data_IF_789326398294
#
_entry.id   IF_789326398294
#
_cell.length_a   1.000
_cell.length_b   1.000
_cell.length_c   1.000
_cell.angle_alpha   90.00
_cell.angle_beta   90.00
_cell.angle_gamma   90.00
#
_symmetry.space_group_name_H-M   'P 1'
#
loop_
_entity.id
_entity.type
_entity.pdbx_description
1 polymer ?
#
# COMPACT_ATOMS: atom_id res chain seq x y z
N UNK A 1 -20.56 12.28 -63.51
CA UNK A 1 -20.58 13.11 -65.16
C UNK A 1 -21.12 13.95 -65.16
N UNK A 2 -20.10 15.31 -64.99
CA UNK A 2 -20.05 16.32 -65.22
C UNK A 2 -21.58 17.25 -65.85
N UNK A 3 -21.52 18.89 -65.27
CA UNK A 3 -20.42 19.88 -65.79
C UNK A 3 -21.16 20.93 -65.00
N UNK A 4 -20.10 21.85 -64.62
CA UNK A 4 -19.87 23.12 -64.55
C UNK A 4 -20.44 24.13 -65.71
N UNK A 5 -20.56 25.21 -66.12
CA UNK A 5 -20.47 26.49 -64.85
C UNK A 5 -20.79 27.80 -65.15
N UNK A 6 -20.47 28.45 -64.18
CA UNK A 6 -20.20 30.32 -64.42
C UNK A 6 -21.53 31.26 -64.72
N UNK A 7 -21.35 31.92 -63.79
CA UNK A 7 -21.53 33.81 -64.00
C UNK A 7 -21.76 34.66 -62.38
N UNK A 8 -21.27 35.24 -62.74
CA UNK A 8 -21.10 36.45 -61.61
C UNK A 8 -22.22 37.75 -61.16
N UNK A 9 -22.33 38.80 -60.56
CA UNK A 9 -22.76 39.60 -59.99
C UNK A 9 -24.02 40.30 -60.75
N UNK A 10 -24.47 40.92 -59.27
CA UNK A 10 -25.58 41.94 -59.45
C UNK A 10 -26.11 42.27 -58.14
N UNK A 11 -26.08 43.02 -57.40
CA UNK A 11 -26.88 44.05 -55.95
C UNK A 11 -28.34 43.81 -55.72
N UNK A 12 -28.49 43.88 -54.24
CA UNK A 12 -29.80 45.16 -54.03
C UNK A 12 -29.57 44.65 -52.45
N UNK A 13 -28.89 45.73 -51.70
CA UNK A 13 -29.19 47.17 -50.83
C UNK A 13 -31.08 46.71 -49.47
N UNK A 14 -30.50 47.20 -48.83
CA UNK A 14 -31.30 47.28 -47.70
C UNK A 14 -30.84 47.92 -46.38
N UNK A 15 -32.00 48.77 -46.04
CA UNK A 15 -31.63 50.21 -45.50
C UNK A 15 -31.10 50.25 -43.97
N UNK A 16 -30.54 51.19 -43.54
CA UNK A 16 -29.95 51.45 -42.36
C UNK A 16 -30.87 52.03 -41.44
N UNK A 17 -31.15 52.13 -39.88
CA UNK A 17 -30.46 53.18 -39.27
C UNK A 17 -29.37 52.87 -38.32
N UNK A 18 -28.59 53.81 -38.13
CA UNK A 18 -27.79 54.10 -37.27
C UNK A 18 -28.61 55.10 -35.94
N UNK A 19 -28.25 55.49 -34.48
CA UNK A 19 -26.19 56.15 -34.99
C UNK A 19 -25.64 56.32 -33.40
N UNK A 20 -24.33 56.46 -33.71
CA UNK A 20 -23.45 57.11 -32.64
C UNK A 20 -23.10 56.16 -30.80
N UNK A 21 -21.53 55.62 -31.61
CA UNK A 21 -20.52 55.99 -30.90
C UNK A 21 -20.14 56.29 -29.53
N UNK A 22 -18.93 55.51 -28.93
CA UNK A 22 -17.79 55.49 -29.53
C UNK A 22 -16.95 54.68 -28.33
N UNK A 23 -15.82 53.86 -29.00
CA UNK A 23 -14.37 53.37 -28.51
C UNK A 23 -14.39 53.28 -26.86
N UNK A 24 -13.71 52.00 -26.71
CA UNK A 24 -12.55 51.74 -26.03
C UNK A 24 -12.32 50.42 -25.58
N UNK A 25 -11.31 49.42 -25.92
CA UNK A 25 -10.60 48.48 -25.93
C UNK A 25 -10.99 47.30 -25.12
N UNK A 26 -11.15 46.33 -25.91
CA UNK A 26 -11.09 45.27 -25.39
C UNK A 26 -9.67 44.27 -24.85
N UNK A 27 -10.28 44.03 -23.09
CA UNK A 27 -9.55 43.25 -22.55
C UNK A 27 -10.96 42.06 -22.09
N UNK A 28 -10.02 40.54 -22.50
CA UNK A 28 -11.03 39.59 -22.25
C UNK A 28 -11.23 39.00 -20.90
N UNK A 29 -12.21 38.95 -20.47
CA UNK A 29 -12.61 38.14 -19.42
C UNK A 29 -13.30 36.82 -19.18
N UNK A 30 -12.68 35.73 -19.40
CA UNK A 30 -13.20 34.33 -19.06
C UNK A 30 -13.92 34.35 -17.88
N UNK A 31 -15.32 33.34 -17.73
CA UNK A 31 -16.26 33.19 -17.20
C UNK A 31 -15.31 32.13 -15.75
N UNK A 32 -15.30 32.99 -14.30
CA UNK A 32 -15.25 31.69 -13.18
C UNK A 32 -16.60 30.95 -13.10
N UNK A 33 -16.43 29.72 -12.52
CA UNK A 33 -16.71 28.88 -12.32
C UNK A 33 -16.35 28.43 -10.71
N UNK A 34 -17.15 28.60 -9.42
CA UNK A 34 -17.00 28.46 -8.18
C UNK A 34 -16.12 27.28 -8.07
N UNK A 35 -14.67 27.72 -7.65
CA UNK A 35 -13.64 26.49 -6.76
C UNK A 35 -14.10 26.60 -5.54
N UNK A 36 -14.63 25.20 -4.66
CA UNK A 36 -14.21 25.24 -2.98
C UNK A 36 -13.27 25.87 -2.77
N UNK A 37 -13.85 27.24 -2.20
CA UNK A 37 -13.17 27.55 -0.71
C UNK A 37 -13.52 26.64 0.66
N UNK A 38 -12.59 26.24 0.80
CA UNK A 38 -12.44 25.54 2.49
C UNK A 38 -11.02 25.33 2.58
N UNK A 39 -10.41 26.32 3.03
CA UNK A 39 -8.56 26.17 3.53
C UNK A 39 -8.86 27.25 4.90
N UNK A 40 -8.40 26.96 5.67
CA UNK A 40 -8.03 27.43 6.90
C UNK A 40 -8.45 28.90 7.02
N UNK A 41 -9.11 28.21 8.76
CA UNK A 41 -9.03 29.26 9.49
C UNK A 41 -9.38 28.67 11.13
N UNK A 42 -9.54 27.11 11.24
CA UNK A 42 -9.52 26.53 12.93
C UNK A 42 -8.28 26.11 13.57
N UNK A 43 -7.15 25.79 12.38
CA UNK A 43 -6.34 24.47 12.98
C UNK A 43 -5.27 25.91 14.09
N UNK A 44 -5.29 26.76 14.62
CA UNK A 44 -4.26 27.40 15.41
C UNK A 44 -4.07 26.95 17.06
N UNK A 45 -5.62 26.36 17.15
CA UNK A 45 -5.24 25.26 18.25
C UNK A 45 -4.99 24.15 18.43
N UNK A 46 -4.15 23.60 17.17
CA UNK A 46 -3.41 22.27 17.15
C UNK A 46 -1.65 22.59 17.17
N UNK A 47 -0.98 23.60 16.64
CA UNK A 47 0.16 24.18 16.56
C UNK A 47 0.74 23.97 18.07
N UNK A 48 0.07 24.36 19.19
CA UNK A 48 0.71 24.38 20.39
C UNK A 48 0.69 23.38 21.11
N UNK A 49 -0.27 22.22 20.67
CA UNK A 49 0.11 20.57 21.36
C UNK A 49 0.84 20.13 20.23
N UNK A 50 1.04 20.64 19.15
CA UNK A 50 2.46 19.77 18.04
C UNK A 50 3.80 20.05 18.65
N UNK A 51 4.04 21.44 19.33
CA UNK A 51 5.69 21.89 19.70
C UNK A 51 5.90 21.05 20.96
N UNK A 52 4.68 20.11 21.47
CA UNK A 52 5.15 19.34 22.77
C UNK A 52 5.79 17.95 22.25
N UNK A 53 5.64 17.31 21.47
CA UNK A 53 5.98 15.97 20.69
C UNK A 53 7.23 15.63 20.44
N UNK A 54 7.85 17.17 20.55
CA UNK A 54 9.48 16.88 20.55
C UNK A 54 10.22 16.55 22.05
N UNK A 55 11.10 15.29 22.01
CA UNK A 55 11.89 15.13 22.85
C UNK A 55 13.01 15.80 23.10
N UNK A 56 13.69 17.02 23.67
CA UNK A 56 15.00 17.52 23.80
C UNK A 56 15.63 16.45 24.31
N UNK A 57 16.74 16.44 23.48
CA UNK A 57 17.84 15.20 24.37
C UNK A 57 18.11 15.40 25.62
N UNK A 58 17.81 14.98 26.61
CA UNK A 58 18.54 14.43 28.04
C UNK A 58 19.55 13.69 27.94
N UNK A 59 20.44 13.69 28.36
CA UNK A 59 21.62 12.51 28.45
C UNK A 59 21.61 12.81 29.77
N UNK A 60 21.09 11.55 30.71
CA UNK A 60 21.15 10.92 31.26
C UNK A 60 21.45 9.14 31.46
N UNK A 61 22.58 8.35 31.39
CA UNK A 61 22.65 7.02 31.08
C UNK A 61 22.64 6.45 32.98
N UNK A 62 21.91 5.71 32.95
CA UNK A 62 21.80 4.63 33.94
C UNK A 62 22.01 3.59 33.68
N UNK A 63 23.39 2.58 33.75
CA UNK A 63 23.65 0.92 33.49
C UNK A 63 23.06 0.17 34.22
N UNK A 64 22.14 -0.71 33.78
CA UNK A 64 21.54 -2.22 34.83
C UNK A 64 21.98 -3.28 33.88
N UNK A 65 23.22 -4.04 34.65
CA UNK A 65 23.73 -4.85 34.12
C UNK A 65 23.01 -6.34 34.47
N UNK A 66 22.56 -6.81 33.24
CA UNK A 66 22.03 -8.59 33.60
C UNK A 66 23.09 -10.00 33.30
N UNK A 67 22.21 -10.29 34.24
CA UNK A 67 23.54 -11.96 34.36
C UNK A 67 23.45 -12.85 33.23
N UNK A 68 24.64 -13.34 32.25
CA UNK A 68 24.19 -14.67 31.82
C UNK A 68 25.17 -15.65 32.13
N UNK A 69 24.33 -16.70 33.04
CA UNK A 69 24.50 -17.67 33.52
C UNK A 69 23.28 -18.68 33.81
N UNK A 70 23.35 -18.95 33.06
CA UNK A 70 22.41 -21.10 33.01
C UNK A 70 22.37 -21.61 32.08
N UNK A 71 22.56 -22.83 31.00
CA UNK A 71 22.20 -23.72 31.10
C UNK A 71 22.68 -24.79 30.08
N UNK A 72 23.74 -25.45 30.52
CA UNK A 72 23.92 -26.93 30.11
C UNK A 72 24.25 -28.19 30.63
N UNK A 73 23.09 -28.82 30.66
CA UNK A 73 24.07 -30.32 31.06
C UNK A 73 23.12 -31.28 30.12
N UNK A 74 23.95 -32.24 29.85
CA UNK A 74 23.12 -33.16 28.30
C UNK A 74 22.85 -34.60 29.46
N UNK A 75 21.94 -34.94 28.79
CA UNK A 75 21.55 -36.27 28.96
C UNK A 75 20.09 -37.14 27.85
N UNK A 76 20.81 -38.37 27.65
CA UNK A 76 19.84 -39.09 27.52
C UNK A 76 18.91 -39.41 26.23
N UNK A 77 19.34 -39.99 25.23
CA UNK A 77 18.70 -40.93 23.86
C UNK A 77 17.46 -41.62 24.71
N UNK A 78 15.73 -41.29 24.08
CA UNK A 78 15.04 -42.15 23.96
C UNK A 78 13.72 -42.15 22.87
N UNK A 79 13.91 -43.04 21.78
CA UNK A 79 11.87 -43.30 21.46
C UNK A 79 11.41 -41.92 20.59
N UNK A 80 11.69 -42.74 19.01
CA UNK A 80 10.82 -42.09 18.09
C UNK A 80 9.69 -42.75 18.59
N UNK A 81 8.41 -41.77 19.19
CA UNK A 81 6.77 -42.14 19.08
C UNK A 81 6.83 -40.91 17.98
N UNK A 82 5.96 -41.29 16.73
CA UNK A 82 5.10 -40.51 16.34
C UNK A 82 4.70 -39.71 17.00
N UNK A 83 5.19 -38.39 16.57
CA UNK A 83 4.17 -37.15 17.64
C UNK A 83 2.89 -37.25 16.56
N UNK A 84 1.83 -37.57 16.80
CA UNK A 84 0.08 -37.48 16.71
C UNK A 84 -0.04 -36.01 17.29
N UNK A 85 0.89 -34.85 16.33
CA UNK A 85 0.57 -33.48 17.03
C UNK A 85 -1.22 -33.38 17.08
N UNK A 86 -1.89 -33.39 17.68
CA UNK A 86 -3.09 -33.06 17.51
C UNK A 86 -3.82 -31.46 17.37
N UNK A 87 -4.30 -31.91 16.15
CA UNK A 87 -4.73 -29.82 15.75
C UNK A 87 -5.08 -29.28 16.97
N UNK A 88 -4.96 -28.08 17.24
CA UNK A 88 -5.19 -27.20 18.53
C UNK A 88 -7.08 -26.95 18.28
N UNK A 89 -6.81 -26.43 17.01
CA UNK A 89 -8.49 -26.79 16.34
C UNK A 89 -9.22 -27.45 15.13
N UNK A 90 -9.68 -28.67 16.01
CA UNK A 90 -10.53 -29.86 14.79
C UNK A 90 -11.39 -29.33 14.17
N UNK A 91 -12.10 -27.65 14.14
CA UNK A 91 -12.51 -27.09 12.82
C UNK A 91 -11.24 -27.40 11.49
N UNK A 92 -10.11 -27.04 11.59
CA UNK A 92 -8.98 -26.54 10.71
C UNK A 92 -8.57 -28.12 10.40
N UNK A 93 -9.20 -29.17 10.49
CA UNK A 93 -8.59 -30.47 9.97
C UNK A 93 -9.49 -30.37 8.59
N UNK A 94 -10.91 -29.97 8.78
CA UNK A 94 -11.66 -30.10 7.42
C UNK A 94 -11.56 -28.87 6.62
N UNK A 95 -9.93 -28.10 6.72
CA UNK A 95 -9.79 -26.73 5.31
C UNK A 95 -8.77 -27.34 4.71
N UNK A 96 -9.52 -27.51 3.45
CA UNK A 96 -8.35 -28.30 2.37
C UNK A 96 -7.05 -27.40 2.36
N UNK A 97 -7.22 -25.88 2.51
CA UNK A 97 -5.88 -25.52 2.76
C UNK A 97 -4.75 -25.93 3.93
N UNK A 98 -4.86 -26.10 4.91
CA UNK A 98 -4.03 -26.40 5.78
C UNK A 98 -4.15 -28.39 6.27
N UNK A 99 -4.66 -28.94 5.19
CA UNK A 99 -4.95 -29.93 5.82
C UNK A 99 -3.27 -30.25 5.23
N UNK A 100 -2.60 -31.67 5.60
CA UNK A 100 -1.01 -32.01 5.48
C UNK A 100 -1.34 -32.84 3.89
N UNK A 101 -0.43 -32.56 3.40
CA UNK A 101 -0.36 -33.80 2.57
C UNK A 101 0.93 -33.30 1.49
N UNK A 102 1.49 -35.22 0.95
CA UNK A 102 2.79 -35.22 0.17
C UNK A 102 2.38 -34.51 -1.01
N UNK A 103 1.32 -33.90 -1.91
CA UNK A 103 0.72 -33.48 -3.14
C UNK A 103 1.73 -31.80 -3.31
N UNK A 104 2.17 -31.48 -1.95
CA UNK A 104 2.95 -29.75 -1.53
C UNK A 104 4.07 -29.92 -2.55
N UNK A 105 4.50 -31.31 -2.77
CA UNK A 105 6.50 -31.15 -3.28
C UNK A 105 6.26 -31.07 -5.14
N UNK A 106 4.91 -31.35 -5.17
CA UNK A 106 4.57 -31.25 -7.10
C UNK A 106 3.93 -30.75 -7.30
N UNK A 107 4.17 -29.23 -7.61
CA UNK A 107 3.08 -27.93 -8.52
C UNK A 107 2.25 -28.55 -9.33
N UNK A 108 2.57 -29.65 -10.34
CA UNK A 108 1.16 -30.04 -11.29
C UNK A 108 0.55 -31.09 -11.03
N UNK A 109 -0.57 -31.32 -11.50
CA UNK A 109 -1.09 -30.56 -12.51
C UNK A 109 -1.75 -28.99 -11.16
N UNK A 110 -1.80 -28.24 -11.99
CA UNK A 110 -2.76 -27.02 -10.88
C UNK A 110 -4.01 -27.35 -10.35
N UNK A 111 -4.32 -26.96 -9.21
CA UNK A 111 -5.77 -27.47 -8.82
C UNK A 111 -6.65 -26.27 -8.80
N UNK A 112 -5.65 -25.16 -8.10
CA UNK A 112 -6.43 -23.66 -7.12
C UNK A 112 -5.92 -22.61 -8.78
N UNK A 113 -6.53 -22.40 -9.76
CA UNK A 113 -6.18 -21.64 -11.21
C UNK A 113 -5.89 -20.32 -10.27
N UNK A 114 -6.89 -19.63 -9.39
CA UNK A 114 -7.48 -18.38 -9.24
C UNK A 114 -6.26 -17.75 -8.08
N UNK A 115 -5.41 -18.91 -7.12
CA UNK A 115 -4.17 -18.62 -6.61
C UNK A 115 -3.04 -18.41 -7.21
N UNK A 116 -3.23 -19.32 -8.57
CA UNK A 116 -2.21 -19.74 -8.81
C UNK A 116 -1.99 -18.62 -9.93
N UNK A 117 -2.82 -17.51 -10.37
CA UNK A 117 -2.74 -16.04 -11.13
C UNK A 117 -2.74 -15.58 -10.41
N UNK A 118 -3.26 -15.29 -9.38
CA UNK A 118 -2.29 -14.10 -8.45
C UNK A 118 -0.86 -13.95 -8.02
N UNK A 119 -0.81 -15.84 -7.75
CA UNK A 119 1.07 -15.66 -7.85
C UNK A 119 1.79 -15.42 -8.95
N UNK A 120 1.21 -15.58 -10.81
CA UNK A 120 1.53 -14.61 -11.68
C UNK A 120 1.50 -13.65 -11.48
N UNK A 121 0.25 -13.06 -11.10
CA UNK A 121 -0.13 -11.62 -11.16
C UNK A 121 1.35 -10.59 -10.57
N UNK A 122 1.18 -11.67 -9.17
CA UNK A 122 2.74 -10.84 -8.18
C UNK A 122 4.20 -10.73 -8.88
N UNK A 123 4.58 -12.21 -9.35
CA UNK A 123 5.55 -12.23 -10.21
C UNK A 123 5.82 -11.57 -11.93
N UNK A 124 4.38 -11.04 -12.09
CA UNK A 124 4.43 -10.41 -13.24
C UNK A 124 5.11 -8.47 -12.78
N UNK A 125 4.67 -8.47 -11.68
CA UNK A 125 4.95 -7.51 -11.31
C UNK A 125 6.40 -6.58 -10.52
N UNK A 126 7.33 -8.09 -10.03
CA UNK A 126 8.59 -8.04 -9.90
C UNK A 126 9.29 -6.54 -9.73
N UNK A 127 9.73 -6.05 -9.02
CA UNK A 127 10.57 -4.94 -8.95
C UNK A 127 11.71 -5.26 -8.04
N UNK A 128 13.23 -4.70 -8.50
CA UNK A 128 14.21 -4.11 -7.42
C UNK A 128 14.69 -2.55 -6.74
N UNK A 129 14.99 -2.25 -5.40
CA UNK A 129 15.59 -0.73 -4.65
C UNK A 129 16.06 -0.31 -5.80
N UNK A 130 17.41 -0.77 -7.04
CA UNK A 130 18.06 -0.12 -7.45
C UNK A 130 17.32 0.81 -8.54
N UNK A 131 16.04 -0.07 -8.96
CA UNK A 131 15.08 1.20 -10.13
C UNK A 131 14.61 2.41 -9.67
N UNK A 132 14.47 2.62 -8.15
CA UNK A 132 14.20 4.23 -7.80
C UNK A 132 15.16 4.79 -7.93
N UNK A 133 15.17 6.05 -8.31
CA UNK A 133 15.83 7.24 -8.65
C UNK A 133 15.60 7.98 -7.79
N UNK A 134 17.04 8.06 -6.50
CA UNK A 134 16.75 8.74 -5.52
C UNK A 134 17.52 10.64 -5.61
N UNK A 135 18.45 10.46 -6.72
CA UNK A 135 18.69 11.71 -7.15
C UNK A 135 18.54 13.27 -7.39
N UNK A 136 16.86 13.32 -7.03
CA UNK A 136 16.51 14.61 -7.06
C UNK A 136 15.60 14.69 -5.46
N UNK A 137 15.60 13.38 -4.69
CA UNK A 137 15.18 13.81 -3.74
C UNK A 137 15.55 14.44 -2.57
N UNK A 138 16.89 14.16 -2.83
CA UNK A 138 17.75 15.02 -1.91
C UNK A 138 17.69 16.66 -1.72
N UNK A 139 17.06 17.27 -2.94
CA UNK A 139 17.03 18.71 -3.72
C UNK A 139 15.87 18.96 -3.09
N UNK A 140 14.75 18.34 -2.77
CA UNK A 140 13.65 18.52 -2.82
C UNK A 140 13.52 18.61 -1.16
N UNK A 141 14.04 17.79 -0.29
CA UNK A 141 14.10 17.30 0.75
C UNK A 141 14.82 18.77 1.67
N UNK A 142 16.22 19.50 0.90
CA UNK A 142 16.44 20.39 1.77
C UNK A 142 16.03 21.51 1.41
N UNK A 143 15.73 21.92 -0.23
CA UNK A 143 15.10 22.95 -0.37
C UNK A 143 13.78 23.63 -0.35
N UNK A 144 12.83 22.21 -0.35
CA UNK A 144 11.53 22.79 -0.89
C UNK A 144 10.35 22.03 0.56
N UNK A 145 11.16 21.11 1.48
CA UNK A 145 10.55 20.28 2.55
C UNK A 145 10.53 21.51 3.91
N UNK A 146 9.59 21.58 4.43
CA UNK A 146 9.12 21.95 6.13
C UNK A 146 9.78 20.87 6.81
N UNK A 147 10.39 21.60 7.92
CA UNK A 147 10.69 20.51 9.12
C UNK A 147 10.01 19.87 9.57
N UNK A 148 8.42 20.32 9.70
CA UNK A 148 7.66 19.56 10.14
C UNK A 148 7.10 18.70 8.93
N UNK A 149 7.44 18.44 7.72
CA UNK A 149 7.13 17.33 6.71
C UNK A 149 7.83 16.12 6.74
N UNK A 150 9.86 16.86 6.77
CA UNK A 150 10.57 15.90 7.39
C UNK A 150 10.59 15.35 8.23
N UNK A 151 10.01 15.70 9.21
CA UNK A 151 9.60 14.89 10.87
C UNK A 151 8.70 13.90 10.43
N UNK A 152 7.28 13.99 9.52
CA UNK A 152 6.39 13.54 9.36
C UNK A 152 6.79 12.14 8.30
N UNK A 153 7.27 12.58 7.31
CA UNK A 153 8.10 11.71 6.58
C UNK A 153 9.18 10.70 7.14
N UNK A 154 9.87 11.12 8.09
CA UNK A 154 10.99 10.50 8.92
C UNK A 154 9.70 9.09 9.62
N UNK A 155 9.31 9.73 10.52
CA UNK A 155 8.60 8.72 11.32
C UNK A 155 7.42 7.83 10.86
N UNK A 156 7.22 7.95 9.75
CA UNK A 156 6.50 7.15 8.48
C UNK A 156 7.54 6.27 8.14
N UNK A 157 8.92 6.26 7.80
CA UNK A 157 9.58 5.49 7.05
C UNK A 157 10.10 4.55 8.40
N UNK A 158 10.72 5.28 9.56
CA UNK A 158 11.01 4.65 10.62
C UNK A 158 9.09 3.65 10.83
N UNK A 159 8.28 3.79 11.05
CA UNK A 159 7.47 2.86 11.27
C UNK A 159 7.29 1.61 10.16
N UNK A 160 7.41 1.86 8.86
CA UNK A 160 7.33 1.23 7.27
C UNK A 160 8.69 0.29 7.99
N UNK A 161 9.71 0.71 8.25
CA UNK A 161 10.92 -0.40 7.90
C UNK A 161 11.13 -1.18 9.21
N UNK A 162 9.84 -1.05 10.45
CA UNK A 162 9.85 -1.92 11.66
C UNK A 162 8.75 -2.80 11.46
N UNK A 163 7.91 -2.39 10.49
CA UNK A 163 6.70 -2.87 10.14
C UNK A 163 6.65 -4.19 9.37
N UNK A 164 7.41 -4.17 8.11
CA UNK A 164 7.63 -5.20 7.09
C UNK A 164 8.56 -6.32 7.57
N UNK A 165 9.69 -5.89 8.75
CA UNK A 165 10.59 -7.41 9.88
C UNK A 165 8.78 -8.19 10.06
N UNK A 166 8.35 -7.66 10.96
CA UNK A 166 7.12 -8.58 11.62
C UNK A 166 6.01 -9.12 10.64
N UNK A 167 5.86 -8.42 9.07
CA UNK A 167 5.04 -9.19 8.37
C UNK A 167 5.74 -9.95 7.88
N UNK A 168 7.38 -10.00 7.60
CA UNK A 168 8.38 -10.90 7.06
C UNK A 168 8.44 -12.12 7.61
N UNK A 169 8.36 -11.83 8.93
CA UNK A 169 8.51 -13.11 10.05
C UNK A 169 7.16 -13.94 10.88
N UNK A 170 6.03 -13.22 10.24
CA UNK A 170 4.77 -13.99 10.42
C UNK A 170 4.83 -14.82 8.82
N UNK A 171 5.13 -14.39 8.31
CA UNK A 171 4.62 -14.82 6.92
C UNK A 171 5.54 -16.36 6.61
N UNK A 172 6.62 -15.91 6.83
CA UNK A 172 8.08 -17.42 6.89
C UNK A 172 7.50 -18.68 8.68
N UNK A 173 7.33 -17.85 9.12
CA UNK A 173 7.07 -18.77 10.66
C UNK A 173 5.90 -19.23 10.98
N UNK A 174 5.13 -18.83 10.41
CA UNK A 174 3.61 -18.77 10.30
C UNK A 174 3.16 -19.43 9.38
N UNK A 175 2.52 -18.34 8.33
CA UNK A 175 1.38 -18.77 7.33
C UNK A 175 2.17 -19.84 6.29
N UNK A 176 3.29 -19.46 6.08
CA UNK A 176 3.85 -20.46 5.21
C UNK A 176 4.14 -21.91 5.47
N UNK A 177 4.46 -21.71 6.66
CA UNK A 177 4.13 -23.21 7.22
C UNK A 177 2.80 -24.26 7.72
N UNK A 178 1.69 -23.28 8.13
CA UNK A 178 0.20 -24.04 7.83
C UNK A 178 -0.39 -23.94 6.59
N UNK A 179 -0.02 -23.40 5.67
CA UNK A 179 -0.64 -23.54 4.02
C UNK A 179 0.02 -24.61 3.65
N UNK A 180 -0.79 -25.56 3.07
CA UNK A 180 -0.18 -26.87 2.68
C UNK A 180 -0.35 -27.07 1.05
N UNK A 181 -1.16 -26.02 0.57
CA UNK A 181 -1.64 -26.02 -1.00
C UNK A 181 0.20 -25.58 -1.69
N UNK A 182 0.45 -26.04 -2.54
CA UNK A 182 1.80 -25.80 -3.76
C UNK A 182 1.28 -24.12 -4.38
N UNK A 183 0.31 -23.54 -4.73
CA UNK A 183 0.04 -22.80 -5.48
C UNK A 183 -0.02 -21.42 -4.55
N UNK A 184 -0.64 -21.45 -3.05
CA UNK A 184 -0.37 -20.67 -2.11
C UNK A 184 1.15 -20.17 -1.75
N UNK A 185 1.86 -21.37 -1.18
CA UNK A 185 3.40 -21.39 -0.82
C UNK A 185 4.16 -20.84 -2.25
N UNK A 186 3.76 -20.96 -3.37
CA UNK A 186 4.48 -20.12 -4.35
C UNK A 186 4.25 -18.16 -3.78
N UNK A 187 2.88 -18.44 -3.57
CA UNK A 187 2.40 -17.14 -3.78
C UNK A 187 3.45 -16.25 -2.57
N UNK A 188 3.16 -17.30 -1.11
CA UNK A 188 4.04 -16.79 0.02
C UNK A 188 5.47 -16.33 -0.16
N UNK A 189 5.89 -17.76 -0.51
CA UNK A 189 7.63 -17.48 -1.41
C UNK A 189 7.70 -16.27 -2.03
N UNK A 190 7.10 -15.48 -2.99
CA UNK A 190 7.10 -14.36 -3.95
C UNK A 190 7.30 -13.20 -2.72
N UNK A 191 5.79 -13.36 -2.00
CA UNK A 191 5.46 -11.99 -1.51
C UNK A 191 6.96 -11.63 -0.18
N UNK A 192 7.15 -12.96 0.45
CA UNK A 192 8.34 -12.83 1.13
C UNK A 192 9.63 -12.29 1.00
N UNK A 193 10.17 -12.90 -0.69
CA UNK A 193 11.14 -11.86 -1.05
C UNK A 193 10.37 -10.35 -1.18
N UNK A 194 9.50 -10.10 -1.74
CA UNK A 194 9.09 -8.87 -2.25
C UNK A 194 9.14 -7.80 -1.15
N UNK A 195 8.53 -8.71 0.44
CA UNK A 195 9.10 -7.88 1.59
C UNK A 195 10.22 -7.33 1.91
N UNK A 196 11.46 -8.12 1.04
CA UNK A 196 12.86 -7.95 1.82
C UNK A 196 12.98 -6.81 0.71
N UNK A 197 12.54 -6.92 -0.57
CA UNK A 197 12.97 -5.02 -1.58
C UNK A 197 11.83 -3.90 -0.61
N UNK A 198 10.84 -4.30 0.06
CA UNK A 198 10.52 -3.37 0.68
C UNK A 198 11.31 -2.65 1.91
N UNK A 199 11.99 -3.50 2.69
CA UNK A 199 12.64 -3.77 3.77
C UNK A 199 14.32 -2.59 3.20
N UNK A 200 14.54 -3.31 2.34
CA UNK A 200 15.69 -2.56 2.02
C UNK A 200 15.41 -1.09 1.02
N UNK A 201 14.32 -0.98 0.14
CA UNK A 201 14.30 0.35 -0.07
C UNK A 201 13.64 1.27 1.06
N UNK A 202 12.87 1.16 1.84
CA UNK A 202 12.96 1.74 3.34
C UNK A 202 14.32 2.05 3.63
N UNK A 203 15.04 1.34 4.34
CA UNK A 203 16.24 1.50 4.69
C UNK A 203 16.96 2.69 3.70
N UNK A 204 17.34 1.94 2.60
CA UNK A 204 17.84 3.44 2.07
C UNK A 204 17.06 4.54 1.79
N UNK A 205 16.04 5.02 1.84
CA UNK A 205 15.45 5.95 2.02
C UNK A 205 15.68 6.64 3.24
N UNK A 206 15.60 6.04 4.62
CA UNK A 206 16.30 6.44 5.92
C UNK A 206 17.44 7.12 5.28
N UNK A 207 18.42 6.04 4.82
CA UNK A 207 20.09 6.14 4.63
C UNK A 207 20.29 7.44 3.86
N UNK A 208 19.31 8.13 2.50
CA UNK A 208 19.58 8.82 1.89
C UNK A 208 19.20 9.97 2.50
N UNK A 209 18.09 10.03 3.57
CA UNK A 209 17.40 11.42 3.83
C UNK A 209 18.14 12.04 4.94
N UNK A 210 19.21 11.41 6.00
CA UNK A 210 19.04 11.19 7.01
C UNK A 210 20.40 10.59 7.10
N UNK A 211 21.33 12.13 7.76
CA UNK A 211 22.83 11.91 7.69
C UNK A 211 23.60 11.52 9.52
N UNK A 212 22.94 12.19 10.52
CA UNK A 212 22.59 11.90 11.55
C UNK A 212 22.65 10.02 12.01
N UNK A 213 24.00 9.62 12.37
CA UNK A 213 24.12 8.15 13.13
C UNK A 213 22.76 7.81 14.22
N UNK A 214 22.77 9.03 14.82
CA UNK A 214 21.87 8.63 16.43
C UNK A 214 20.49 9.01 15.57
N UNK A 215 20.25 9.61 14.88
CA UNK A 215 18.42 9.80 14.24
C UNK A 215 18.54 9.11 13.81
N UNK A 216 19.47 8.03 12.99
CA UNK A 216 19.14 6.90 11.81
C UNK A 216 18.69 5.46 13.08
N UNK A 217 19.78 5.64 14.46
CA UNK A 217 19.56 4.46 15.35
C UNK A 217 18.36 4.53 15.88
N UNK A 218 18.01 5.78 16.53
CA UNK A 218 16.89 6.38 16.42
C UNK A 218 15.41 5.48 15.73
N UNK A 219 15.61 6.15 14.90
CA UNK A 219 14.58 5.92 13.35
C UNK A 219 14.65 4.05 13.56
N UNK A 220 15.54 3.53 13.08
CA UNK A 220 15.60 2.14 12.78
C UNK A 220 14.82 1.03 14.16
N UNK A 221 15.26 1.86 15.54
CA UNK A 221 14.37 1.58 17.17
C UNK A 221 13.71 2.00 16.80
N UNK A 222 12.94 2.27 15.86
CA UNK A 222 11.03 3.06 16.03
C UNK A 222 10.48 2.48 16.40
N UNK A 223 10.58 0.56 16.95
CA UNK A 223 9.43 0.05 17.45
C UNK A 223 9.46 0.27 18.68
N UNK A 224 11.24 0.19 19.50
CA UNK A 224 11.23 0.48 20.64
C UNK A 224 10.96 1.98 21.09
N UNK A 225 11.33 2.75 20.36
CA UNK A 225 11.46 4.39 21.15
C UNK A 225 10.00 5.26 20.40
N UNK A 226 9.04 5.24 20.09
CA UNK A 226 7.94 5.68 19.48
C UNK A 226 6.85 4.67 19.30
N UNK A 227 6.45 5.58 20.87
CA UNK A 227 4.59 4.68 21.10
C UNK A 227 4.27 4.04 20.42
N UNK A 228 3.72 5.02 19.78
CA UNK A 228 2.72 4.52 18.66
C UNK A 228 2.60 3.64 17.71
N UNK A 229 4.30 3.60 16.93
CA UNK A 229 4.61 2.69 16.20
C UNK A 229 4.22 1.15 17.17
N UNK A 230 5.38 1.29 18.51
CA UNK A 230 4.61 0.20 19.54
C UNK A 230 3.39 -0.58 19.26
N UNK A 231 2.68 0.40 20.06
CA UNK A 231 1.08 -0.12 19.76
C UNK A 231 0.44 -0.63 18.65
N UNK A 232 1.00 -0.39 17.37
CA UNK A 232 0.57 -1.63 15.95
C UNK A 232 0.79 -2.70 16.15
N UNK A 233 2.97 -2.87 16.19
CA UNK A 233 3.23 -3.97 16.47
C UNK A 233 3.29 -4.69 17.95
N UNK A 234 2.57 -4.09 18.87
CA UNK A 234 1.84 -5.49 19.77
C UNK A 234 0.50 -5.54 19.48
N UNK A 235 -0.31 -5.18 18.54
CA UNK A 235 -1.87 -5.57 17.92
C UNK A 235 -1.12 -6.35 16.97
N UNK A 236 0.05 -6.37 16.17
CA UNK A 236 0.54 -7.37 15.40
C UNK A 236 0.55 -9.13 15.40
N UNK A 237 1.73 -8.49 16.91
CA UNK A 237 2.03 -9.85 17.75
C UNK A 237 1.09 -10.63 18.50
N UNK A 238 -0.20 -10.12 18.92
CA UNK A 238 -1.17 -10.64 19.61
C UNK A 238 -1.89 -11.49 18.52
N UNK A 239 -1.48 -11.58 17.32
CA UNK A 239 -2.05 -12.41 15.74
C UNK A 239 -1.17 -13.32 15.19
N UNK A 240 0.62 -12.94 15.57
CA UNK A 240 1.19 -13.57 15.35
C UNK A 240 1.26 -14.87 16.26
N UNK A 241 0.61 -15.94 16.13
CA UNK A 241 0.67 -16.92 17.24
C UNK A 241 0.11 -17.90 16.56
N UNK A 242 0.61 -19.26 17.30
CA UNK A 242 0.01 -20.47 17.13
C UNK A 242 -1.23 -21.20 17.59
N UNK A 243 -1.25 -20.11 18.69
CA UNK A 243 -2.47 -20.06 19.40
C UNK A 243 -3.69 -19.76 19.30
N UNK A 244 -4.25 -19.34 17.98
CA UNK A 244 -5.37 -18.91 17.42
C UNK A 244 -5.12 -19.51 16.17
N UNK A 245 -6.83 -19.42 15.67
CA UNK A 245 -7.34 -20.22 14.93
C UNK A 245 -6.34 -19.71 13.48
N UNK A 246 -6.46 -20.13 12.42
CA UNK A 246 -5.77 -19.63 11.00
C UNK A 246 -6.79 -18.39 10.77
N UNK A 247 -8.01 -19.07 10.49
CA UNK A 247 -8.91 -18.14 9.91
C UNK A 247 -8.80 -16.46 10.84
N UNK A 248 -8.55 -16.54 12.05
CA UNK A 248 -8.82 -14.98 12.46
C UNK A 248 -7.41 -14.83 12.27
N UNK A 249 -6.29 -15.12 12.32
CA UNK A 249 -4.64 -14.90 12.20
C UNK A 249 -4.76 -14.57 10.74
N UNK A 250 -5.80 -15.05 9.47
CA UNK A 250 -5.52 -14.57 8.17
C UNK A 250 -6.86 -13.40 8.12
N UNK A 251 -7.39 -12.27 8.78
CA UNK A 251 -8.33 -11.54 9.06
C UNK A 251 -7.15 -11.02 9.62
N UNK A 252 -6.18 -10.53 10.46
CA UNK A 252 -5.74 -9.64 11.10
C UNK A 252 -4.61 -9.46 10.65
N UNK A 253 -4.03 -10.48 9.41
CA UNK A 253 -3.15 -10.41 8.64
C UNK A 253 -3.67 -9.06 7.52
N UNK A 254 -4.65 -9.66 7.24
CA UNK A 254 -5.26 -8.65 6.14
C UNK A 254 -5.57 -7.09 6.49
N UNK A 255 -5.68 -7.21 7.49
CA UNK A 255 -5.72 -5.85 8.46
C UNK A 255 -4.01 -5.37 8.36
N UNK A 256 -3.61 -5.53 8.86
CA UNK A 256 -1.64 -5.09 8.29
C UNK A 256 -1.64 -4.81 7.51
N UNK A 257 -1.72 -5.54 6.24
CA UNK A 257 -1.51 -5.70 4.98
C UNK A 257 -2.40 -4.06 4.47
N UNK A 258 -3.50 -4.26 4.86
CA UNK A 258 -4.72 -3.06 3.76
C UNK A 258 -4.96 -1.78 4.79
N UNK A 259 -4.74 -1.98 5.75
CA UNK A 259 -5.48 -0.64 7.01
C UNK A 259 -4.37 0.06 8.00
N UNK A 260 -2.98 -0.93 8.12
CA UNK A 260 -2.33 -0.26 9.14
C UNK A 260 -1.36 0.73 8.39
N UNK A 261 -0.61 0.43 7.11
CA UNK A 261 -0.21 1.46 6.30
C UNK A 261 -0.99 2.28 5.04
N UNK A 262 -2.16 1.82 5.13
CA UNK A 262 -3.61 2.62 4.26
C UNK A 262 -3.06 4.28 4.25
N UNK A 263 -3.34 4.84 5.18
CA UNK A 263 -3.19 6.37 5.33
C UNK A 263 -1.76 6.95 5.49
N UNK A 264 -0.75 6.08 5.47
CA UNK A 264 0.57 6.51 5.54
C UNK A 264 0.67 6.44 3.90
N UNK A 265 0.35 5.38 2.78
CA UNK A 265 0.05 5.85 1.75
C UNK A 265 -0.33 6.39 0.88
N UNK A 266 -1.75 7.09 1.57
CA UNK A 266 -2.55 8.21 1.02
C UNK A 266 -1.09 9.44 1.57
N UNK A 267 -0.68 9.88 2.83
CA UNK A 267 0.05 10.80 3.41
C UNK A 267 1.12 11.07 2.50
N UNK A 268 1.62 10.03 1.92
CA UNK A 268 2.96 10.23 0.66
C UNK A 268 2.36 10.48 -0.85
N UNK A 269 1.21 10.08 -1.07
CA UNK A 269 0.69 10.06 -2.41
C UNK A 269 -0.19 11.58 -2.44
N UNK A 270 -0.37 12.17 -1.63
CA UNK A 270 -0.57 13.57 -1.30
C UNK A 270 0.76 14.53 -1.48
N UNK A 271 2.22 14.02 -0.86
CA UNK A 271 3.58 14.82 -1.21
C UNK A 271 3.33 14.54 -3.36
N UNK A 272 2.99 12.98 -3.67
CA UNK A 272 2.78 13.35 -5.02
C UNK A 272 2.40 14.12 -5.80
N UNK A 273 0.91 14.31 -5.40
CA UNK A 273 -0.04 15.63 -5.91
C UNK A 273 0.63 16.79 -5.45
N UNK A 274 1.36 17.16 -5.15
CA UNK A 274 2.65 18.36 -4.52
C UNK A 274 3.44 18.55 -5.37
N UNK A 275 4.38 17.15 -6.41
CA UNK A 275 4.80 17.15 -7.05
C UNK A 275 6.45 17.43 -6.05
N UNK A 276 6.38 16.18 -4.96
CA UNK A 276 7.58 16.48 -4.34
C UNK A 276 8.11 14.90 -4.17
N UNK A 277 9.38 14.94 -3.42
CA UNK A 277 10.04 13.57 -3.71
C UNK A 277 9.47 12.50 -4.53
N UNK A 278 10.25 12.31 -5.73
CA UNK A 278 9.66 11.91 -6.81
C UNK A 278 10.31 10.22 -6.89
N UNK A 279 11.55 9.72 -5.84
CA UNK A 279 11.90 8.85 -5.76
C UNK A 279 11.37 7.87 -4.88
N UNK A 280 10.54 8.59 -3.38
CA UNK A 280 9.85 8.73 -2.34
C UNK A 280 8.15 7.89 -2.69
N UNK A 281 8.00 8.99 -3.86
CA UNK A 281 6.46 8.83 -4.15
C UNK A 281 6.19 7.80 -5.21
N UNK A 282 7.43 7.39 -5.79
CA UNK A 282 7.13 6.35 -6.86
C UNK A 282 7.88 5.03 -6.33
N UNK A 283 8.61 4.89 -4.90
CA UNK A 283 9.06 3.56 -4.33
C UNK A 283 7.27 2.97 -3.88
N UNK A 284 6.73 4.16 -3.21
CA UNK A 284 5.42 4.14 -2.58
C UNK A 284 4.15 3.94 -3.74
N UNK A 285 4.48 3.85 -4.61
CA UNK A 285 3.29 3.35 -5.64
C UNK A 285 3.71 1.92 -6.32
N UNK A 286 4.76 1.35 -5.90
CA UNK A 286 4.96 -0.10 -6.13
C UNK A 286 4.98 -0.74 -4.62
N UNK A 287 5.23 -0.09 -3.67
CA UNK A 287 4.88 -0.62 -2.47
C UNK A 287 3.42 -0.78 -2.13
N UNK A 288 3.32 0.13 -2.27
CA UNK A 288 1.14 0.10 -1.78
C UNK A 288 0.51 -0.64 -2.77
N UNK A 289 1.29 -0.70 -4.42
CA UNK A 289 0.67 -1.65 -5.34
C UNK A 289 0.74 -3.36 -4.95
N UNK A 290 2.03 -3.66 -3.94
CA UNK A 290 2.19 -5.14 -3.58
C UNK A 290 1.36 -5.13 -2.40
N UNK A 291 1.43 -4.41 -1.32
CA UNK A 291 0.79 -4.62 -0.14
C UNK A 291 -0.92 -5.04 -0.46
N UNK A 292 -1.52 -4.04 -1.85
CA UNK A 292 -2.58 -3.94 -2.07
C UNK A 292 -3.19 -5.96 -2.79
N UNK A 293 -1.95 -6.12 -3.67
CA UNK A 293 -2.14 -7.78 -3.93
C UNK A 293 -2.02 -8.72 -2.73
N UNK A 294 -1.22 -8.29 -1.68
CA UNK A 294 -0.88 -9.04 -0.50
C UNK A 294 -2.51 -9.35 0.29
N UNK A 295 -3.16 -8.35 0.26
CA UNK A 295 -4.27 -7.98 1.45
C UNK A 295 -5.31 -9.16 0.28
N UNK A 296 -5.39 -8.68 -0.42
CA UNK A 296 -6.08 -9.92 -1.96
C UNK A 296 -6.05 -10.48 -1.77
N UNK A 297 -4.82 -11.67 -1.68
CA UNK A 297 -4.32 -12.85 -1.54
C UNK A 297 -5.04 -13.24 0.13
N UNK A 298 -4.82 -12.39 1.04
CA UNK A 298 -5.12 -13.11 2.16
C UNK A 298 -6.67 -12.93 2.15
N UNK A 299 -7.52 -11.78 1.38
CA UNK A 299 -9.11 -11.99 1.22
C UNK A 299 -9.22 -13.63 0.12
N UNK A 300 -8.56 -14.01 -1.06
CA UNK A 300 -8.84 -15.00 -1.64
C UNK A 300 -8.73 -16.28 -0.44
N UNK A 301 -7.65 -16.45 -0.01
CA UNK A 301 -7.10 -18.02 1.01
C UNK A 301 -8.48 -17.58 2.14
N UNK A 302 -9.13 -16.56 2.46
CA UNK A 302 -10.17 -16.70 3.43
C UNK A 302 -11.46 -16.98 2.53
N UNK A 303 -11.64 -16.37 1.10
CA UNK A 303 -12.88 -16.86 0.77
C UNK A 303 -13.07 -18.67 0.37
N UNK A 304 -11.63 -18.79 0.22
CA UNK A 304 -11.34 -20.78 0.12
C UNK A 304 -11.56 -21.44 1.52
N UNK A 305 -11.65 -20.66 2.68
CA UNK A 305 -12.03 -21.33 4.40
C UNK A 305 -13.73 -21.85 3.98
N UNK A 306 -13.32 -22.77 4.98
CA UNK A 306 -15.49 -23.43 4.69
C UNK A 306 -15.52 -23.14 6.29
N UNK A 307 -15.05 -22.87 7.44
CA UNK A 307 -14.70 -22.32 8.48
C UNK A 307 -14.43 -20.53 8.70
N UNK A 308 -15.30 -19.86 8.05
CA UNK A 308 -15.00 -18.42 7.98
C UNK A 308 -15.39 -18.16 9.44
N UNK A 309 -14.51 -16.77 9.86
CA UNK A 309 -15.07 -16.42 11.46
C UNK A 309 -16.28 -15.68 11.13
N UNK A 310 -17.39 -15.53 12.32
CA UNK A 310 -18.62 -15.04 12.64
C UNK A 310 -18.27 -13.88 12.15
N UNK A 311 -19.01 -12.78 11.68
CA UNK A 311 -19.30 -11.36 10.92
C UNK A 311 -18.99 -10.32 12.02
N UNK A 312 -19.52 -10.91 13.11
CA UNK A 312 -19.07 -10.15 14.84
C UNK A 312 -17.55 -9.80 14.84
N UNK A 313 -16.69 -11.27 14.80
CA UNK A 313 -15.38 -11.35 15.05
C UNK A 313 -14.73 -10.73 13.47
N UNK A 314 -15.04 -10.68 12.82
CA UNK A 314 -14.73 -9.71 11.55
C UNK A 314 -14.73 -8.45 11.44
N UNK A 315 -15.89 -7.98 12.07
CA UNK A 315 -15.58 -6.26 12.40
C UNK A 315 -15.08 -6.15 14.00
N UNK A 316 -14.88 -6.71 14.44
CA UNK A 316 -14.13 -6.03 16.37
C UNK A 316 -12.79 -5.80 15.54
N UNK A 317 -12.08 -7.29 14.78
CA UNK A 317 -10.67 -7.08 14.61
C UNK A 317 -10.51 -5.90 13.63
N UNK A 318 -11.32 -5.86 12.58
CA UNK A 318 -11.18 -4.45 11.96
C UNK A 318 -11.41 -3.24 12.65
N UNK A 319 -12.45 -3.17 13.34
CA UNK A 319 -12.73 -1.88 13.94
C UNK A 319 -11.39 -1.49 15.08
N UNK A 320 -10.60 -2.21 15.72
CA UNK A 320 -9.74 -2.14 16.42
C UNK A 320 -8.78 -1.90 15.78
N UNK A 321 -8.23 -2.20 14.35
CA UNK A 321 -7.15 -2.01 13.87
C UNK A 321 -7.73 -0.32 13.07
N UNK A 322 -9.15 -0.12 12.71
CA UNK A 322 -8.81 1.38 12.15
C UNK A 322 -9.04 2.09 12.97
N UNK A 323 -9.06 2.05 14.80
CA UNK A 323 -8.98 3.06 15.96
C UNK A 323 -7.33 3.13 15.79
N UNK A 324 -6.88 1.69 15.97
CA UNK A 324 -5.38 2.52 16.02
C UNK A 324 -4.71 3.25 14.58
N UNK A 325 -5.43 2.94 13.63
CA UNK A 325 -5.04 3.41 12.24
C UNK A 325 -4.92 5.04 12.63
N UNK A 326 -6.10 5.28 13.26
CA UNK A 326 -6.93 6.78 13.71
C UNK A 326 -5.41 7.73 14.33
N UNK A 327 -5.73 7.24 15.73
CA UNK A 327 -4.63 7.54 16.41
C UNK A 327 -3.30 7.35 15.49
N UNK A 328 -2.65 6.63 15.18
CA UNK A 328 -1.58 6.91 14.49
C UNK A 328 -1.67 8.57 13.57
N UNK A 329 -2.56 8.13 12.83
CA UNK A 329 -2.23 9.45 11.26
C UNK A 329 -2.99 11.03 12.24
N UNK A 330 -3.60 11.22 12.94
CA UNK A 330 -4.80 12.00 13.71
C UNK A 330 -3.96 12.90 15.34
N UNK A 331 -3.26 11.87 15.99
CA UNK A 331 -2.99 11.91 17.38
C UNK A 331 -1.54 12.07 17.30
N UNK A 332 -1.12 10.98 17.24
CA UNK A 332 0.06 10.56 17.48
C UNK A 332 1.51 10.79 16.25
N UNK A 333 1.11 10.88 14.98
CA UNK A 333 1.88 11.69 13.95
C UNK A 333 0.97 12.12 12.93
N UNK A 334 0.31 13.71 13.45
CA UNK A 334 -0.69 14.46 12.51
C UNK A 334 -0.56 14.74 11.77
N UNK A 335 -1.03 14.13 10.10
CA UNK A 335 -1.16 14.01 8.93
C UNK A 335 -1.21 15.62 8.42
N UNK A 336 -1.89 16.60 9.38
CA UNK A 336 -1.96 18.42 10.17
C UNK A 336 -0.72 18.44 9.40
N UNK A 337 0.76 17.97 10.03
CA UNK A 337 2.06 18.09 9.80
C UNK A 337 2.62 18.86 8.07
N UNK A 338 1.45 17.80 7.14
CA UNK A 338 1.67 18.15 5.50
C UNK A 338 0.70 18.70 5.03
N UNK A 339 -0.21 19.29 6.10
CA UNK A 339 -1.29 19.79 5.11
C UNK A 339 -2.55 18.86 5.34
N UNK A 340 -3.25 17.63 5.10
CA UNK A 340 -4.27 16.95 5.06
C UNK A 340 -5.43 17.43 6.54
N UNK A 341 -6.24 17.36 5.90
CA UNK A 341 -7.38 17.32 7.28
C UNK A 341 -7.38 15.96 7.76
N UNK A 342 -7.13 16.20 9.06
CA UNK A 342 -7.39 14.73 10.33
C UNK A 342 -8.67 13.86 9.74
N UNK A 343 -9.97 14.94 9.70
CA UNK A 343 -11.16 14.38 9.58
C UNK A 343 -11.28 13.45 8.25
N UNK A 344 -10.82 13.85 7.16
CA UNK A 344 -10.74 13.62 5.81
C UNK A 344 -9.82 11.91 6.00
N UNK A 345 -8.46 11.99 6.66
CA UNK A 345 -7.92 11.10 6.96
C UNK A 345 -8.33 9.85 7.75
N UNK A 346 -9.48 10.42 8.49
CA UNK A 346 -10.27 9.09 9.60
C UNK A 346 -11.29 8.26 8.23
N UNK A 347 -12.06 9.43 8.11
CA UNK A 347 -12.85 9.19 6.63
C UNK A 347 -12.51 8.15 5.61
N UNK A 348 -11.02 8.54 5.37
CA UNK A 348 -10.33 7.57 4.47
C UNK A 348 -10.51 6.01 4.76
N UNK A 349 -9.52 5.62 6.50
CA UNK A 349 -8.91 4.88 6.55
C UNK A 349 -10.60 4.00 6.84
N UNK A 350 -11.52 4.20 7.56
CA UNK A 350 -12.50 4.02 7.22
C UNK A 350 -13.73 3.68 5.69
N UNK A 351 -13.27 4.19 5.38
CA UNK A 351 -13.06 3.53 3.99
C UNK A 351 -12.67 2.93 3.12
N UNK A 352 -11.50 2.66 3.34
CA UNK A 352 -10.57 1.41 3.10
C UNK A 352 -10.83 0.25 4.01
N UNK A 353 -11.25 0.43 5.00
CA UNK A 353 -11.93 -0.97 6.04
C UNK A 353 -12.85 -1.40 5.56
N UNK A 354 -13.80 -0.44 5.24
CA UNK A 354 -15.17 -0.72 4.33
C UNK A 354 -14.90 -1.98 3.48
N UNK A 355 -14.45 -1.66 2.37
CA UNK A 355 -13.76 -2.28 1.28
C UNK A 355 -13.22 -3.43 1.41
N UNK A 356 -12.57 -3.84 2.65
CA UNK A 356 -11.72 -5.27 3.48
C UNK A 356 -12.87 -5.89 3.74
N UNK A 357 -13.60 -5.46 4.74
CA UNK A 357 -14.60 -6.23 4.98
C UNK A 357 -15.18 -6.72 4.58
N UNK A 358 -15.79 -6.02 3.21
CA UNK A 358 -16.70 -6.60 1.63
C UNK A 358 -16.12 -7.50 0.99
N UNK A 359 -14.32 -7.54 1.18
CA UNK A 359 -13.94 -8.15 0.45
C UNK A 359 -13.84 -10.09 1.41
N UNK A 360 -13.71 -9.82 2.38
CA UNK A 360 -14.34 -10.73 3.39
C UNK A 360 -15.39 -11.42 3.73
N UNK A 361 -16.25 -10.71 2.90
CA UNK A 361 -17.43 -11.39 2.43
C UNK A 361 -18.23 -10.96 3.74
N UNK A 362 -18.25 -9.76 4.72
CA UNK A 362 -19.32 -9.51 5.46
C UNK A 362 -19.70 -7.79 4.84
N UNK A 363 -20.48 -7.66 5.85
CA UNK A 363 -21.20 -5.83 5.69
C UNK A 363 -21.04 -5.06 6.07
N UNK A 364 -20.92 -3.84 5.64
CA UNK A 364 -20.02 -2.63 5.67
C UNK A 364 -20.13 -2.16 7.08
N UNK A 365 -19.21 -1.82 7.50
CA UNK A 365 -19.00 -1.05 9.26
C UNK A 365 -19.40 0.56 8.93
N UNK A 366 -18.60 1.42 8.48
CA UNK A 366 -19.10 3.10 8.27
C UNK A 366 -19.12 3.31 7.53
N UNK A 367 -19.85 2.76 5.98
CA UNK A 367 -20.76 3.43 4.88
C UNK A 367 -19.67 4.48 4.49
N UNK A 368 -18.60 4.80 4.84
CA UNK A 368 -17.50 5.93 4.38
C UNK A 368 -17.56 5.60 2.58
N UNK A 369 -17.09 6.92 2.22
CA UNK A 369 -16.75 7.15 0.68
C UNK A 369 -15.25 7.95 0.88
N UNK A 370 -14.67 7.50 -0.13
CA UNK A 370 -13.26 8.06 -0.39
C UNK A 370 -13.23 9.31 -0.45
N UNK A 371 -12.79 9.89 0.97
CA UNK A 371 -12.60 11.81 0.48
C UNK A 371 -11.37 12.17 -0.31
N UNK A 372 -10.51 11.66 -1.31
CA UNK A 372 -9.65 11.66 -1.75
C UNK A 372 -9.29 11.68 -3.06
N UNK A 373 -9.31 12.52 -3.91
CA UNK A 373 -10.04 12.58 -5.27
C UNK A 373 -8.17 12.12 -6.39
N UNK A 374 -7.16 12.21 -5.52
CA UNK A 374 -6.35 11.59 -5.89
C UNK A 374 -5.71 11.11 -5.92
N UNK A 375 -6.19 10.19 -5.21
CA UNK A 375 -6.14 8.67 -4.40
C UNK A 375 -6.65 7.68 -6.10
N UNK A 376 -7.91 8.19 -6.57
CA UNK A 376 -8.30 7.84 -8.28
C UNK A 376 -7.49 8.29 -9.14
N UNK A 377 -6.90 8.94 -8.76
CA UNK A 377 -6.22 9.70 -10.26
C UNK A 377 -4.54 9.40 -10.32
N UNK A 378 -4.16 8.97 -9.40
CA UNK A 378 -2.79 8.73 -9.38
C UNK A 378 -2.60 6.77 -9.61
N UNK A 379 -3.62 6.07 -9.25
CA UNK A 379 -4.45 4.79 -9.67
C UNK A 379 -4.55 5.07 -10.97
N UNK A 380 -4.52 6.18 -11.77
CA UNK A 380 -5.18 6.06 -13.36
C UNK A 380 -3.76 6.57 -13.93
N UNK A 381 -3.03 7.41 -13.16
CA UNK A 381 -1.73 7.67 -13.87
C UNK A 381 -0.24 6.54 -13.53
N UNK A 382 -0.41 5.89 -12.63
CA UNK A 382 0.44 4.83 -12.64
C UNK A 382 0.52 3.81 -13.50
N UNK A 383 -1.01 3.57 -13.84
CA UNK A 383 -1.14 2.33 -15.26
C UNK A 383 -0.46 2.90 -16.38
N UNK A 384 -0.49 4.10 -16.87
CA UNK A 384 -0.24 4.69 -18.09
C UNK A 384 1.51 4.51 -18.02
N UNK A 385 2.52 5.24 -17.12
CA UNK A 385 3.39 5.15 -16.72
C UNK A 385 4.44 3.81 -16.22
N UNK A 386 3.72 2.59 -16.36
CA UNK A 386 4.08 1.21 -16.02
C UNK A 386 3.79 0.55 -17.25
N UNK A 387 2.72 0.63 -18.13
CA UNK A 387 2.82 0.21 -19.26
C UNK A 387 3.87 0.71 -20.16
N UNK A 388 3.46 2.34 -19.92
CA UNK A 388 5.02 3.22 -20.87
C UNK A 388 6.44 2.64 -20.40
N UNK A 389 6.71 2.47 -19.41
CA UNK A 389 8.21 2.46 -18.86
C UNK A 389 8.59 1.17 -19.03
N UNK A 390 7.99 0.14 -19.17
CA UNK A 390 8.37 -1.09 -19.30
C UNK A 390 8.25 -1.52 -20.70
N UNK A 391 7.36 -1.29 -21.86
CA UNK A 391 8.09 -0.92 -23.08
C UNK A 391 8.89 -0.27 -23.76
N UNK A 392 9.11 0.87 -22.95
CA UNK A 392 10.53 1.56 -23.33
C UNK A 392 11.65 0.48 -22.70
N UNK A 393 11.62 0.10 -21.68
CA UNK A 393 12.75 -0.81 -21.22
C UNK A 393 12.82 -1.97 -22.38
N UNK A 394 11.52 -2.64 -22.44
CA UNK A 394 11.78 -3.80 -23.60
C UNK A 394 12.56 -3.27 -24.92
N UNK A 395 12.39 -2.07 -25.30
CA UNK A 395 12.33 -1.67 -26.54
C UNK A 395 13.52 -1.01 -26.70
N UNK A 396 14.05 -0.74 -25.38
CA UNK A 396 15.89 -0.61 -25.08
C UNK A 396 16.65 -1.65 -25.02
N UNK A 397 15.99 -2.81 -24.78
CA UNK A 397 16.66 -4.20 -24.85
C UNK A 397 16.56 -4.66 -26.07
N UNK A 398 15.63 -4.76 -26.74
CA UNK A 398 15.71 -4.70 -28.11
C UNK A 398 16.19 -4.49 -29.02
N UNK A 399 16.95 -2.82 -28.84
CA UNK A 399 17.69 -2.21 -29.86
C UNK A 399 19.09 -2.82 -29.95
N UNK A 400 19.48 -3.83 -28.82
CA UNK A 400 20.51 -4.45 -29.36
C UNK A 400 20.86 -5.47 -29.80
N UNK A 401 19.64 -6.38 -30.32
CA UNK A 401 19.14 -7.01 -31.23
C UNK A 401 18.56 -6.97 -32.55
N UNK A 402 18.85 -6.29 -33.60
CA UNK A 402 18.94 -6.36 -35.01
C UNK A 402 18.48 -7.94 -35.77
N UNK A 403 17.81 -8.32 -35.74
CA UNK A 403 17.75 -9.56 -36.71
C UNK A 403 16.41 -10.67 -37.12
N UNK A 404 15.71 -9.95 -38.11
CA UNK A 404 14.89 -10.66 -38.95
C UNK A 404 13.57 -11.34 -38.30
N UNK A 405 12.84 -11.24 -38.63
CA UNK A 405 11.09 -11.51 -38.60
C UNK A 405 10.35 -12.70 -39.13
N UNK A 406 9.74 -13.42 -38.56
CA UNK A 406 8.57 -14.44 -38.80
C UNK A 406 7.55 -14.37 -37.79
N UNK A 407 6.46 -14.01 -38.72
CA UNK A 407 5.22 -13.43 -38.33
C UNK A 407 4.22 -14.35 -37.36
N UNK A 408 3.23 -14.20 -36.79
CA UNK A 408 2.35 -14.65 -36.06
C UNK A 408 0.82 -14.38 -36.16
N UNK A 409 0.26 -15.24 -37.00
CA UNK A 409 -1.52 -14.97 -36.84
C UNK A 409 -1.48 -15.28 -35.16
N UNK A 410 -2.80 -14.50 -35.62
CA UNK A 410 -4.34 -14.23 -34.12
C UNK A 410 -4.75 -15.19 -33.79
N UNK A 411 -4.97 -15.14 -32.44
CA UNK A 411 -6.08 -16.38 -31.82
C UNK A 411 -6.69 -15.73 -30.89
N UNK A 412 -7.57 -14.49 -30.90
CA UNK A 412 -8.61 -13.85 -29.81
C UNK A 412 -9.37 -14.76 -29.11
N UNK A 413 -9.14 -15.19 -28.19
CA UNK A 413 -10.41 -15.82 -27.15
C UNK A 413 -10.88 -14.64 -25.62
N UNK A 414 -11.49 -13.60 -25.85
CA UNK A 414 -12.02 -12.96 -24.09
C UNK A 414 -12.55 -13.74 -23.76
N UNK A 415 -12.43 -14.36 -22.62
CA UNK A 415 -13.52 -14.82 -21.32
C UNK A 415 -13.64 -14.30 -20.45
N UNK A 416 -15.45 -13.70 -21.19
CA UNK A 416 -16.09 -12.72 -19.72
C UNK A 416 -15.87 -13.73 -18.58
N UNK A 417 -15.16 -13.03 -17.65
CA UNK A 417 -15.61 -13.67 -16.30
C UNK A 417 -15.67 -11.77 -15.53
N UNK A 418 -16.85 -11.70 -14.91
CA UNK A 418 -17.11 -10.47 -14.16
C UNK A 418 -17.11 -11.06 -12.56
N UNK A 419 -15.76 -10.84 -12.32
CA UNK A 419 -15.18 -10.99 -11.40
C UNK A 419 -14.86 -9.49 -10.57
N UNK A 420 -15.28 -9.00 -9.32
CA UNK A 420 -14.74 -7.93 -8.72
C UNK A 420 -13.58 -8.55 -8.26
N UNK A 421 -12.54 -8.59 -9.08
CA UNK A 421 -10.96 -8.16 -8.44
C UNK A 421 -10.46 -6.83 -8.17
N UNK A 422 -10.21 -6.73 -6.30
CA UNK A 422 -9.57 -5.53 -5.81
C UNK A 422 -8.42 -4.82 -6.98
N UNK A 423 -9.02 -3.74 -7.21
CA UNK A 423 -7.79 -2.91 -8.44
C UNK A 423 -7.18 -2.29 -7.67
N UNK A 424 -5.80 -2.47 -7.24
CA UNK A 424 -5.26 -1.58 -6.45
C UNK A 424 -4.57 -0.17 -6.88
N UNK A 425 -5.09 0.18 -8.20
CA UNK A 425 -5.26 1.28 -8.63
C UNK A 425 -6.23 2.05 -9.17
N UNK A 426 -7.36 1.85 -7.88
CA UNK A 426 -8.39 2.76 -7.55
C UNK A 426 -9.31 2.84 -7.07
N UNK A 427 -8.40 1.91 -5.62
CA UNK A 427 -9.12 1.25 -4.66
C UNK A 427 -8.32 1.50 -2.92
N UNK A 428 -7.15 1.78 -3.31
CA UNK A 428 -6.50 2.78 -2.09
C UNK A 428 -6.59 3.89 -2.70
#
# INVERSE_FOLDING_TARGET
MTSIPQHRLLSRSTNFPGPLGSSKTRSSSRSSSPVSTATSLDDMADMDRINGIRPIYDTSTSTIQADLSNLVTPDGAQGKKEHVVSKRFPEEEDEALLRETNDRFVLFPIKYNEIWHAYKASQASFWTAEEIDLSHDLHDWHERLTENERFFILRILAFFAASDGIVGENIVSQFSMDVQIAEARAFYAFQTMIEQVHSETYSLLIETYVRDSQEKEFLFKGMETIPVIKKKADWAMKYITEELPFRVRLVAFACVEGIFFSGSFAAIFWLKKRGLMPGLTFSNELISRDEGTHTDFACLLYEHLRHQCPEEQVHDIVSEAVEIEKEFLTDALPCALIGINADLMRQYIEFVADRLVVALGCSKLYHATNPFDWMELISLQGKANFFESRVSSYQKANVSRSGTPIGQKEGEEAVKNQRRVFRTDADF
#
